data_IF_247502208715
#
_entry.id   IF_247502208715
#
_cell.length_a   1.000
_cell.length_b   1.000
_cell.length_c   1.000
_cell.angle_alpha   90.00
_cell.angle_beta   90.00
_cell.angle_gamma   90.00
#
_symmetry.space_group_name_H-M   'P 1'
#
loop_
_entity.id
_entity.type
_entity.pdbx_description
1 polymer ?
#
# COMPACT_ATOMS: atom_id res chain seq x y z
N UNK A 1 -23.79 -80.83 -24.71
CA UNK A 1 -22.87 -80.21 -24.66
C UNK A 1 -22.72 -78.57 -23.68
N UNK A 2 -23.65 -78.35 -22.16
CA UNK A 2 -23.53 -76.74 -21.65
C UNK A 2 -22.44 -76.24 -21.63
N UNK A 3 -21.75 -75.23 -22.30
CA UNK A 3 -20.90 -74.48 -22.33
C UNK A 3 -20.50 -73.57 -20.86
N UNK A 4 -20.01 -73.93 -19.92
CA UNK A 4 -19.64 -72.74 -19.09
C UNK A 4 -19.29 -71.73 -19.10
N UNK A 5 -20.17 -70.62 -18.52
CA UNK A 5 -19.77 -69.51 -18.66
C UNK A 5 -19.32 -68.77 -16.86
N UNK A 6 -17.98 -68.25 -17.76
CA UNK A 6 -16.62 -67.95 -16.15
C UNK A 6 -17.37 -67.12 -15.67
N UNK A 7 -17.25 -67.12 -13.84
CA UNK A 7 -18.02 -66.33 -13.08
C UNK A 7 -16.86 -65.52 -12.72
N UNK A 8 -15.77 -65.55 -13.46
CA UNK A 8 -14.63 -64.76 -13.00
C UNK A 8 -14.51 -62.95 -13.22
N UNK A 9 -15.68 -62.19 -14.35
CA UNK A 9 -15.96 -61.43 -14.58
C UNK A 9 -16.52 -60.00 -13.99
N UNK A 10 -17.09 -60.62 -13.33
CA UNK A 10 -18.48 -60.11 -12.38
C UNK A 10 -17.86 -59.58 -11.04
N UNK A 11 -16.99 -60.08 -10.40
CA UNK A 11 -16.29 -59.32 -9.09
C UNK A 11 -15.47 -57.99 -9.51
N UNK A 12 -14.46 -58.08 -10.38
CA UNK A 12 -13.72 -56.97 -11.30
C UNK A 12 -14.65 -56.10 -11.50
N UNK A 13 -15.60 -55.74 -11.82
CA UNK A 13 -16.50 -54.34 -12.40
C UNK A 13 -16.73 -54.17 -11.36
N UNK A 14 -17.65 -54.76 -10.28
CA UNK A 14 -17.83 -54.39 -8.68
C UNK A 14 -16.82 -53.74 -8.11
N UNK A 15 -15.72 -54.19 -7.90
CA UNK A 15 -14.25 -53.31 -7.66
C UNK A 15 -14.47 -52.34 -8.28
N UNK A 16 -13.78 -52.16 -10.08
CA UNK A 16 -14.34 -51.00 -10.52
C UNK A 16 -15.14 -49.54 -10.26
N UNK A 17 -16.36 -50.28 -10.08
CA UNK A 17 -17.31 -49.38 -9.55
C UNK A 17 -17.08 -48.62 -8.20
N UNK A 18 -16.68 -49.68 -6.96
CA UNK A 18 -16.30 -49.19 -5.37
C UNK A 18 -15.33 -48.04 -5.66
N UNK A 19 -14.13 -48.18 -6.54
CA UNK A 19 -12.90 -47.80 -6.85
C UNK A 19 -13.27 -46.29 -7.33
N UNK A 20 -13.89 -46.32 -8.51
CA UNK A 20 -14.69 -44.70 -9.12
C UNK A 20 -15.15 -44.60 -8.24
N UNK A 21 -16.08 -44.64 -7.73
CA UNK A 21 -16.89 -44.43 -6.38
C UNK A 21 -16.20 -43.51 -5.39
N UNK A 22 -15.30 -43.74 -4.41
CA UNK A 22 -14.37 -43.42 -3.78
C UNK A 22 -13.17 -42.59 -3.69
N UNK A 23 -12.65 -42.59 -5.54
CA UNK A 23 -12.12 -41.41 -6.21
C UNK A 23 -12.52 -40.29 -6.40
N UNK A 24 -14.33 -40.17 -6.56
CA UNK A 24 -14.83 -39.52 -6.52
C UNK A 24 -15.48 -39.26 -5.76
N UNK A 25 -15.89 -39.31 -4.67
CA UNK A 25 -15.71 -39.49 -2.72
C UNK A 25 -14.19 -38.10 -2.59
N UNK A 26 -13.22 -38.84 -2.72
CA UNK A 26 -12.23 -37.94 -2.57
C UNK A 26 -11.75 -36.81 -3.24
N UNK A 27 -12.41 -36.10 -5.22
CA UNK A 27 -12.67 -35.73 -5.33
C UNK A 27 -13.36 -34.28 -4.63
N UNK A 28 -14.74 -34.63 -4.23
CA UNK A 28 -15.56 -33.92 -3.94
C UNK A 28 -15.22 -33.64 -2.45
N UNK A 29 -14.48 -34.47 -1.53
CA UNK A 29 -14.05 -34.08 -0.71
C UNK A 29 -13.23 -32.74 -0.53
N UNK A 30 -11.96 -32.92 -1.38
CA UNK A 30 -10.92 -32.40 -1.94
C UNK A 30 -11.22 -30.95 -2.53
N UNK A 31 -12.73 -30.84 -3.56
CA UNK A 31 -13.15 -29.59 -3.96
C UNK A 31 -13.94 -28.55 -2.72
N UNK A 32 -14.30 -29.59 -1.99
CA UNK A 32 -15.25 -29.09 -0.86
C UNK A 32 -14.20 -28.42 0.01
N UNK A 33 -13.14 -28.87 0.52
CA UNK A 33 -12.20 -28.24 1.81
C UNK A 33 -11.09 -27.15 0.89
N UNK A 34 -11.14 -27.25 -0.79
CA UNK A 34 -10.41 -26.08 -1.44
C UNK A 34 -11.62 -25.06 -1.21
N UNK A 35 -12.45 -25.48 -1.50
CA UNK A 35 -13.82 -23.90 -1.29
C UNK A 35 -13.88 -23.30 -0.01
N UNK A 36 -13.78 -24.09 0.80
CA UNK A 36 -13.96 -23.57 2.06
C UNK A 36 -12.67 -22.23 2.86
N UNK A 37 -11.88 -23.11 2.25
CA UNK A 37 -10.17 -22.20 2.05
C UNK A 37 -10.30 -21.16 1.63
N UNK A 38 -10.74 -21.25 0.23
CA UNK A 38 -11.10 -19.72 -0.92
C UNK A 38 -12.04 -18.84 -0.40
N UNK A 39 -12.97 -19.46 0.93
CA UNK A 39 -13.90 -18.36 1.04
C UNK A 39 -13.78 -17.90 2.73
N UNK A 40 -12.70 -18.54 3.27
CA UNK A 40 -12.10 -18.11 4.50
C UNK A 40 -10.97 -16.85 4.55
N UNK A 41 -9.97 -17.35 3.64
CA UNK A 41 -9.18 -16.22 2.49
C UNK A 41 -9.73 -14.89 2.00
N UNK A 42 -10.96 -15.09 1.14
CA UNK A 42 -12.15 -13.61 1.24
C UNK A 42 -12.51 -12.96 2.31
N UNK A 43 -12.64 -13.72 3.54
CA UNK A 43 -13.52 -13.46 4.66
C UNK A 43 -12.58 -12.51 5.07
N UNK A 44 -11.25 -12.53 5.58
CA UNK A 44 -9.93 -12.24 6.21
C UNK A 44 -9.72 -10.84 5.34
N UNK A 45 -9.36 -11.24 3.95
CA UNK A 45 -9.24 -9.74 3.03
C UNK A 45 -10.29 -8.16 3.11
N UNK A 46 -11.77 -8.82 3.35
CA UNK A 46 -12.47 -8.00 3.38
C UNK A 46 -12.11 -7.32 5.25
N UNK A 47 -12.44 -8.33 6.00
CA UNK A 47 -12.04 -7.87 7.74
C UNK A 47 -10.88 -6.43 7.44
N UNK A 48 -9.27 -7.07 7.20
CA UNK A 48 -8.28 -5.74 6.85
C UNK A 48 -8.68 -5.21 6.10
N UNK A 49 -9.56 -4.63 5.06
CA UNK A 49 -9.68 -3.75 4.12
C UNK A 49 -11.32 -2.54 4.83
N UNK A 50 -12.11 -3.63 5.53
CA UNK A 50 -12.42 -2.55 6.27
C UNK A 50 -12.15 -2.15 7.67
N UNK A 51 -10.90 -2.94 8.20
CA UNK A 51 -9.81 -2.32 9.31
C UNK A 51 -9.27 -0.82 8.78
N UNK A 52 -8.56 -1.22 7.91
CA UNK A 52 -8.33 -0.55 7.42
C UNK A 52 -8.86 1.23 6.98
N UNK A 53 -10.50 0.91 6.19
CA UNK A 53 -10.85 1.82 5.75
C UNK A 53 -11.20 3.21 7.28
N UNK A 54 -11.74 1.91 8.62
CA UNK A 54 -11.89 2.49 9.61
C UNK A 54 -11.31 3.82 10.21
N UNK A 55 -9.92 2.78 10.05
CA UNK A 55 -8.93 4.04 10.45
C UNK A 55 -8.46 5.10 9.43
N UNK A 56 -8.77 4.90 8.42
CA UNK A 56 -9.10 6.16 7.17
C UNK A 56 -10.19 7.23 8.00
N UNK A 57 -10.99 6.80 7.83
CA UNK A 57 -12.18 7.55 8.18
C UNK A 57 -11.76 8.48 9.50
N UNK A 58 -11.26 7.66 10.51
CA UNK A 58 -11.15 8.10 12.05
C UNK A 58 -10.13 9.19 11.77
N UNK A 59 -8.73 9.22 10.71
CA UNK A 59 -8.20 9.97 10.54
C UNK A 59 -8.56 11.57 9.97
N UNK A 60 -9.48 11.13 8.88
CA UNK A 60 -9.76 12.51 8.23
C UNK A 60 -10.99 13.17 8.96
N UNK A 61 -11.62 12.34 9.75
CA UNK A 61 -12.62 12.87 11.05
C UNK A 61 -11.97 14.00 11.48
N UNK A 62 -10.87 13.95 12.65
CA UNK A 62 -9.79 14.92 13.12
C UNK A 62 -9.12 16.15 12.11
N UNK A 63 -8.62 15.43 11.00
CA UNK A 63 -8.28 16.43 9.93
C UNK A 63 -9.41 17.40 9.32
N UNK A 64 -10.87 16.70 9.55
CA UNK A 64 -11.66 17.48 8.82
C UNK A 64 -11.78 18.79 10.20
N UNK A 65 -11.53 18.08 11.48
CA UNK A 65 -11.85 19.11 12.26
C UNK A 65 -10.59 20.57 12.84
N UNK A 66 -10.19 19.83 11.89
CA UNK A 66 -8.88 21.32 12.19
C UNK A 66 -9.56 23.26 11.24
N UNK A 67 -9.36 24.22 12.81
CA UNK A 67 -9.69 25.11 12.47
C UNK A 67 -8.51 25.81 11.17
N UNK A 68 -9.50 26.26 10.30
CA UNK A 68 -8.61 26.62 9.37
C UNK A 68 -8.44 28.01 9.26
N UNK A 69 -7.70 28.98 9.19
CA UNK A 69 -7.51 30.43 8.65
C UNK A 69 -8.12 30.59 7.70
N UNK A 70 -8.79 31.95 7.15
CA UNK A 70 -8.97 32.48 5.74
C UNK A 70 -7.27 32.68 4.98
N UNK A 71 -7.45 32.06 3.65
CA UNK A 71 -6.44 32.05 2.72
C UNK A 71 -5.79 33.94 2.70
N UNK A 72 -6.12 35.06 2.40
CA UNK A 72 -6.47 36.49 2.36
C UNK A 72 -5.29 37.01 3.49
N UNK A 73 -5.73 36.07 5.04
CA UNK A 73 -5.26 36.30 6.13
C UNK A 73 -3.77 35.90 6.06
N UNK A 74 -3.65 34.31 5.96
CA UNK A 74 -2.17 33.48 5.63
C UNK A 74 -1.78 34.27 4.49
N UNK A 75 -1.75 34.67 3.55
CA UNK A 75 -1.25 35.53 2.67
C UNK A 75 -0.64 36.76 3.29
N UNK A 76 -1.10 37.55 4.02
CA UNK A 76 -1.21 38.80 4.25
C UNK A 76 -0.27 38.53 5.46
N UNK A 77 -0.11 37.80 6.28
CA UNK A 77 0.76 37.30 7.29
C UNK A 77 2.22 36.62 6.89
N UNK A 78 2.10 36.25 5.95
CA UNK A 78 3.88 35.80 4.68
C UNK A 78 4.13 37.40 4.59
N UNK A 79 3.23 37.82 3.54
CA UNK A 79 3.54 38.82 2.97
C UNK A 79 4.50 39.83 4.12
N UNK A 80 4.10 40.45 5.64
CA UNK A 80 4.61 40.84 6.12
C UNK A 80 5.90 40.37 7.33
N UNK A 81 5.34 39.01 6.84
CA UNK A 81 6.92 38.52 7.33
C UNK A 81 8.13 38.58 6.83
N UNK A 82 8.29 38.45 5.55
CA UNK A 82 8.94 38.57 4.41
C UNK A 82 9.39 40.31 4.27
N UNK A 83 9.14 40.83 3.89
CA UNK A 83 8.84 42.04 4.08
C UNK A 83 9.72 42.85 5.40
N UNK A 84 9.23 42.04 6.58
CA UNK A 84 9.93 42.53 7.65
C UNK A 84 11.23 41.81 7.71
N UNK A 85 11.31 40.61 6.98
CA UNK A 85 12.87 40.60 7.02
C UNK A 85 13.89 40.52 5.93
N UNK A 86 12.86 41.33 4.89
CA UNK A 86 13.66 41.47 3.39
C UNK A 86 15.09 42.10 3.55
N UNK A 87 15.74 42.91 4.36
CA UNK A 87 16.38 43.60 4.20
C UNK A 87 17.75 42.73 5.13
N UNK A 88 17.28 41.97 6.02
CA UNK A 88 17.87 40.74 6.62
C UNK A 88 18.67 39.84 5.44
N UNK A 89 17.87 39.56 4.25
CA UNK A 89 18.65 38.71 3.75
C UNK A 89 19.27 39.34 2.48
N UNK A 90 20.25 38.72 2.76
CA UNK A 90 21.71 38.89 1.79
C UNK A 90 21.30 38.77 0.28
N UNK A 91 20.41 37.67 0.36
CA UNK A 91 20.23 37.62 -1.17
C UNK A 91 19.40 38.42 -1.95
N UNK A 92 18.34 38.84 -1.08
CA UNK A 92 17.36 39.68 -2.09
C UNK A 92 17.64 41.51 -1.48
N UNK A 93 18.65 41.74 -0.49
CA UNK A 93 19.53 43.04 -0.19
C UNK A 93 20.70 42.68 -0.42
N UNK A 94 21.65 43.18 -1.41
CA UNK A 94 22.65 42.51 -1.53
C UNK A 94 23.51 43.12 -0.74
N UNK A 95 24.32 42.34 0.37
CA UNK A 95 25.27 43.18 1.12
C UNK A 95 26.13 43.79 0.84
N UNK A 96 27.43 44.76 1.65
CA UNK A 96 28.59 45.19 0.74
C UNK A 96 29.85 44.15 1.10
N UNK A 97 30.61 43.85 -0.23
CA UNK A 97 31.74 43.19 -0.22
C UNK A 97 32.23 43.01 0.69
N UNK A 98 32.97 43.85 2.04
CA UNK A 98 33.50 43.53 3.38
C UNK A 98 32.44 42.33 3.85
N UNK A 99 30.87 42.37 3.90
CA UNK A 99 30.63 41.43 5.18
C UNK A 99 30.01 40.35 4.16
N UNK A 100 30.17 40.22 3.01
CA UNK A 100 30.09 38.99 1.88
C UNK A 100 31.13 38.06 2.27
N UNK A 101 31.04 36.88 2.69
CA UNK A 101 32.40 35.74 3.09
C UNK A 101 32.79 35.62 2.26
N UNK A 102 32.12 35.17 1.06
CA UNK A 102 32.44 34.57 -0.44
C UNK A 102 32.99 35.77 -1.32
N UNK A 103 33.25 36.58 -1.07
CA UNK A 103 34.44 37.69 -1.54
C UNK A 103 35.45 37.68 -1.78
N UNK A 104 35.78 38.02 -3.25
CA UNK A 104 37.44 37.43 -3.47
C UNK A 104 38.16 38.19 -3.00
N UNK A 105 39.21 37.20 -2.29
CA UNK A 105 40.19 38.04 -1.49
C UNK A 105 41.20 38.41 -2.99
N UNK A 106 41.01 40.02 -2.82
CA UNK A 106 42.42 41.00 -3.23
C UNK A 106 44.00 40.30 -2.58
N UNK A 107 44.13 39.19 -2.85
CA UNK A 107 45.78 39.32 -2.53
C UNK A 107 46.62 40.43 -3.54
N UNK A 108 47.27 41.38 -2.93
CA UNK A 108 47.80 42.40 -3.64
C UNK A 108 49.20 41.01 -3.83
N UNK A 109 48.90 40.91 -5.25
CA UNK A 109 50.58 40.21 -5.86
C UNK A 109 51.47 41.58 -5.79
N UNK A 110 52.12 41.89 -5.18
CA UNK A 110 54.10 42.31 -5.68
C UNK A 110 54.12 41.38 -6.36
N UNK A 111 54.45 41.36 -7.69
CA UNK A 111 55.36 40.81 -8.55
C UNK A 111 57.01 41.85 -7.86
N UNK A 112 57.44 41.09 -7.13
CA UNK A 112 58.81 41.26 -7.08
C UNK A 112 59.81 40.55 -8.24
#
# INVERSE_FOLDING_TARGET
MRRAVSQSGVADNELNRYIISLRRLKLKKNLSVKASQFSRLMASNNTASIAQARKLVEQLKMEANIDRIKVSKAAADLMSYCEAHAKEDPLLSPVPASENPFREKKFFCAIL
#
